data_IF_627297270238
#
_entry.id   IF_627297270238
#
_cell.length_a   1.000
_cell.length_b   1.000
_cell.length_c   1.000
_cell.angle_alpha   90.00
_cell.angle_beta   90.00
_cell.angle_gamma   90.00
#
_symmetry.space_group_name_H-M   'P 1'
#
loop_
_entity.id
_entity.type
_entity.pdbx_description
1 polymer ?
#
# COMPACT_ATOMS: atom_id res chain seq x y z
N UNK A 1 -23.64 -3.29 -69.04
CA UNK A 1 -22.70 -1.81 -69.20
C UNK A 1 -22.24 -1.57 -67.56
N UNK A 2 -20.49 -2.38 -68.16
CA UNK A 2 -19.55 -2.19 -67.03
C UNK A 2 -19.19 -0.83 -67.18
N UNK A 3 -18.94 -0.11 -66.01
CA UNK A 3 -18.47 1.07 -65.39
C UNK A 3 -17.06 1.07 -65.33
N UNK A 4 -16.06 0.92 -66.10
CA UNK A 4 -14.35 0.78 -65.63
C UNK A 4 -13.95 2.17 -64.74
N UNK A 5 -13.66 1.94 -63.18
CA UNK A 5 -13.13 2.99 -62.56
C UNK A 5 -11.73 2.87 -63.18
N UNK A 6 -11.37 3.98 -64.18
CA UNK A 6 -10.01 4.38 -63.87
C UNK A 6 -9.47 5.31 -62.89
N UNK A 7 -8.73 4.58 -62.55
CA UNK A 7 -7.97 5.58 -61.40
C UNK A 7 -6.40 6.31 -61.66
N UNK A 8 -6.67 7.39 -61.55
CA UNK A 8 -5.55 8.50 -61.89
C UNK A 8 -4.36 8.21 -61.65
N UNK A 9 -3.49 8.19 -62.60
CA UNK A 9 -1.92 7.46 -62.34
C UNK A 9 -1.03 8.21 -61.41
N UNK A 10 -1.62 9.67 -61.21
CA UNK A 10 -1.22 11.24 -60.21
C UNK A 10 -1.72 10.32 -58.78
N UNK A 11 -2.73 8.94 -58.64
CA UNK A 11 -3.33 8.73 -57.22
C UNK A 11 -2.23 7.58 -56.84
N UNK A 12 -1.82 6.70 -57.92
CA UNK A 12 -1.19 5.52 -57.76
C UNK A 12 0.20 6.10 -57.36
N UNK A 13 0.64 7.35 -57.83
CA UNK A 13 2.29 7.47 -57.43
C UNK A 13 2.59 8.24 -56.17
N UNK A 14 1.14 8.81 -55.78
CA UNK A 14 0.90 9.31 -54.31
C UNK A 14 1.46 7.88 -53.39
N UNK A 15 0.53 7.12 -53.77
CA UNK A 15 0.32 5.92 -53.01
C UNK A 15 1.70 5.01 -52.73
N UNK A 16 2.47 5.06 -53.90
CA UNK A 16 3.83 4.50 -53.77
C UNK A 16 4.60 5.02 -53.04
N UNK A 17 4.65 6.88 -53.17
CA UNK A 17 5.37 8.02 -52.22
C UNK A 17 5.17 7.86 -51.16
N UNK A 18 4.20 7.58 -50.61
CA UNK A 18 3.90 7.17 -48.94
C UNK A 18 4.04 6.07 -48.54
N UNK A 19 4.02 5.09 -49.36
CA UNK A 19 4.45 3.35 -48.84
C UNK A 19 6.07 3.82 -48.98
N UNK A 20 6.50 4.31 -50.04
CA UNK A 20 8.23 4.79 -49.95
C UNK A 20 8.53 5.19 -48.85
N UNK A 21 8.19 6.40 -48.17
CA UNK A 21 8.21 7.18 -46.68
C UNK A 21 7.78 6.23 -45.47
N UNK A 22 7.13 5.52 -45.64
CA UNK A 22 6.88 4.66 -43.96
C UNK A 22 7.88 3.05 -44.57
N UNK A 23 8.21 2.92 -45.47
CA UNK A 23 9.48 1.96 -45.87
C UNK A 23 10.59 2.65 -45.38
N UNK A 24 11.12 3.92 -45.76
CA UNK A 24 12.18 4.68 -45.13
C UNK A 24 12.18 4.98 -43.55
N UNK A 25 10.89 5.26 -42.98
CA UNK A 25 11.07 5.13 -41.97
C UNK A 25 11.19 4.37 -40.74
N UNK A 26 10.37 2.96 -41.62
CA UNK A 26 10.61 1.96 -40.95
C UNK A 26 12.65 1.06 -41.01
N UNK A 27 12.74 1.91 -41.65
CA UNK A 27 14.23 1.72 -41.89
C UNK A 27 15.71 2.28 -41.05
N UNK A 28 15.21 3.57 -40.61
CA UNK A 28 15.56 4.18 -39.80
C UNK A 28 15.24 4.09 -38.67
N UNK A 29 14.44 2.94 -37.90
CA UNK A 29 14.34 2.66 -36.80
C UNK A 29 14.62 1.02 -36.64
N UNK A 30 15.39 0.38 -37.24
CA UNK A 30 15.90 -0.71 -37.38
C UNK A 30 17.44 -0.90 -37.41
N UNK A 31 17.99 0.22 -36.12
CA UNK A 31 19.17 -0.23 -35.61
C UNK A 31 19.16 0.54 -34.35
N UNK A 32 18.60 -0.53 -33.47
CA UNK A 32 18.99 -0.34 -32.11
C UNK A 32 18.52 -1.41 -32.02
N UNK A 33 19.51 -2.62 -31.55
CA UNK A 33 19.39 -4.20 -31.21
C UNK A 33 19.00 -3.92 -30.18
N UNK A 34 17.61 -4.86 -29.57
CA UNK A 34 16.50 -4.81 -28.08
C UNK A 34 17.63 -6.38 -27.70
N UNK A 35 19.19 -5.35 -27.33
CA UNK A 35 20.09 -6.24 -26.26
C UNK A 35 18.66 -6.66 -25.07
N UNK A 36 18.35 -8.02 -24.50
CA UNK A 36 17.87 -8.28 -23.20
C UNK A 36 18.17 -7.38 -22.23
N UNK A 37 17.06 -6.59 -21.20
CA UNK A 37 17.47 -5.87 -20.18
C UNK A 37 16.55 -6.88 -19.48
N UNK A 38 16.97 -8.15 -19.08
CA UNK A 38 16.81 -9.41 -18.39
C UNK A 38 18.30 -9.28 -17.24
N UNK A 39 18.25 -8.38 -16.09
CA UNK A 39 18.98 -8.81 -15.20
C UNK A 39 20.55 -7.47 -15.26
N UNK A 40 20.00 -6.80 -14.61
CA UNK A 40 21.16 -5.59 -13.74
C UNK A 40 21.26 -5.83 -12.34
N UNK A 41 21.32 -7.01 -11.42
CA UNK A 41 22.06 -6.90 -10.06
C UNK A 41 23.23 -7.93 -9.88
N UNK A 42 23.87 -8.39 -10.59
CA UNK A 42 25.02 -8.95 -10.28
C UNK A 42 26.01 -8.88 -10.93
N UNK A 43 26.58 -7.39 -9.85
CA UNK A 43 28.49 -7.05 -9.65
C UNK A 43 28.24 -6.10 -8.81
N UNK A 44 28.19 -6.71 -7.26
CA UNK A 44 28.70 -6.66 -6.46
C UNK A 44 28.56 -8.05 -5.22
N UNK A 45 29.09 -8.96 -5.61
CA UNK A 45 29.55 -10.06 -4.27
C UNK A 45 30.77 -10.17 -4.09
N UNK A 46 31.14 -10.01 -2.68
CA UNK A 46 32.28 -9.58 -2.10
C UNK A 46 32.82 -8.60 -1.28
N UNK A 47 32.40 -9.37 0.04
CA UNK A 47 32.43 -8.40 1.33
C UNK A 47 31.03 -8.02 2.35
N UNK A 48 30.65 -9.03 2.56
CA UNK A 48 29.05 -9.14 3.30
C UNK A 48 29.60 -9.66 4.64
N UNK A 49 30.59 -9.84 4.62
CA UNK A 49 31.01 -10.67 6.04
C UNK A 49 31.92 -10.03 7.33
N UNK A 50 32.07 -8.14 6.99
CA UNK A 50 32.78 -7.19 7.11
C UNK A 50 32.17 -5.98 8.21
N UNK A 51 30.82 -5.85 7.24
CA UNK A 51 29.90 -4.34 7.82
C UNK A 51 28.95 -4.31 8.97
N UNK A 52 29.35 -4.97 10.28
CA UNK A 52 28.56 -4.77 11.45
C UNK A 52 29.79 -4.32 12.23
N UNK A 53 30.86 -3.12 11.66
CA UNK A 53 31.78 -3.14 12.96
C UNK A 53 31.99 -1.33 12.55
N UNK A 54 31.42 -0.72 11.04
CA UNK A 54 31.68 0.15 10.90
C UNK A 54 30.90 1.44 11.55
N UNK A 55 30.79 2.48 11.87
CA UNK A 55 30.15 3.46 11.88
C UNK A 55 29.13 3.79 11.07
N UNK A 56 27.86 3.96 11.10
CA UNK A 56 27.64 4.86 9.99
C UNK A 56 27.89 6.02 9.58
N UNK A 57 27.89 5.85 8.53
CA UNK A 57 28.31 8.01 7.66
C UNK A 57 27.91 9.09 8.50
N UNK A 58 28.35 10.39 8.14
CA UNK A 58 27.45 11.62 8.82
C UNK A 58 26.28 11.57 7.99
N UNK A 59 26.23 11.05 6.53
CA UNK A 59 24.95 11.08 5.75
C UNK A 59 24.04 10.19 6.77
N UNK A 60 24.15 9.13 6.56
CA UNK A 60 23.63 7.39 7.37
C UNK A 60 22.65 8.16 8.67
N UNK A 61 23.65 9.09 9.72
CA UNK A 61 23.23 9.06 10.70
C UNK A 61 22.28 10.73 10.38
N UNK A 62 22.47 11.81 9.81
CA UNK A 62 21.83 12.65 9.27
C UNK A 62 19.78 12.10 8.15
N UNK A 63 20.01 10.85 7.46
CA UNK A 63 18.99 10.27 6.74
C UNK A 63 18.09 9.82 8.17
N UNK A 64 18.82 8.76 8.83
CA UNK A 64 17.82 8.72 9.89
C UNK A 64 16.91 9.96 11.05
N UNK A 65 18.25 10.82 11.15
CA UNK A 65 17.27 12.12 11.63
C UNK A 65 16.11 12.60 11.00
N UNK A 66 16.50 12.41 9.86
CA UNK A 66 15.19 13.35 8.45
C UNK A 66 14.15 12.25 8.83
N UNK A 67 14.72 11.12 8.88
CA UNK A 67 13.22 9.70 8.82
C UNK A 67 12.78 10.06 10.15
N UNK A 68 12.93 10.65 11.27
CA UNK A 68 12.45 10.59 12.17
C UNK A 68 11.19 11.87 12.98
N UNK A 69 11.24 12.43 11.56
CA UNK A 69 10.58 14.06 11.69
C UNK A 69 9.16 13.32 11.24
N UNK A 70 7.88 13.76 12.06
CA UNK A 70 6.76 13.27 11.63
C UNK A 70 5.85 14.99 11.30
N UNK A 71 5.96 15.73 10.57
CA UNK A 71 5.43 17.05 10.06
C UNK A 71 3.71 16.62 10.15
N UNK A 72 3.18 15.81 9.76
CA UNK A 72 2.35 15.45 9.68
C UNK A 72 1.12 14.88 11.35
N UNK A 73 1.77 14.71 11.79
CA UNK A 73 1.12 13.98 12.72
C UNK A 73 0.79 15.24 14.15
N UNK A 74 0.96 16.52 13.97
CA UNK A 74 0.53 17.22 14.75
C UNK A 74 -0.73 17.63 14.16
N UNK A 75 -0.95 17.59 13.26
CA UNK A 75 -2.47 17.68 12.00
C UNK A 75 -3.43 16.77 12.69
N UNK A 76 -2.47 15.74 12.78
CA UNK A 76 -3.67 14.26 12.96
C UNK A 76 -3.83 14.28 14.11
N UNK A 77 -3.01 15.17 15.60
CA UNK A 77 -3.32 14.65 16.81
C UNK A 77 -4.73 15.63 17.02
N UNK A 78 -4.67 16.66 16.58
CA UNK A 78 -5.57 17.77 16.41
C UNK A 78 -6.77 17.28 15.58
N UNK A 79 -6.48 16.55 14.42
CA UNK A 79 -8.10 16.02 14.19
C UNK A 79 -8.41 14.72 15.17
N UNK A 80 -7.60 14.14 16.04
CA UNK A 80 -8.54 13.03 16.82
C UNK A 80 -9.20 14.33 17.98
N UNK A 81 -8.63 14.95 18.40
CA UNK A 81 -9.24 16.06 19.32
C UNK A 81 -10.26 16.45 19.42
N UNK A 82 -10.27 17.08 17.86
CA UNK A 82 -11.46 17.86 16.86
C UNK A 82 -12.37 17.03 17.05
N UNK A 83 -12.56 15.57 16.75
CA UNK A 83 -13.13 14.09 16.71
C UNK A 83 -13.61 13.74 18.00
N UNK A 84 -12.59 14.02 19.26
CA UNK A 84 -13.38 13.84 20.78
C UNK A 84 -13.91 15.25 21.38
N UNK A 85 -13.75 16.18 20.92
CA UNK A 85 -14.38 16.89 21.23
C UNK A 85 -15.75 16.99 20.59
N UNK A 86 -16.46 16.56 19.54
CA UNK A 86 -17.14 16.61 18.48
C UNK A 86 -17.49 18.09 17.33
N UNK A 87 -15.86 18.63 17.55
CA UNK A 87 -15.55 19.53 16.56
C UNK A 87 -14.89 19.37 15.40
N UNK A 88 -15.92 18.47 14.90
CA UNK A 88 -15.69 18.13 13.48
C UNK A 88 -15.73 19.36 12.36
N UNK A 89 -14.80 19.83 11.76
CA UNK A 89 -14.99 20.44 10.86
C UNK A 89 -15.98 19.94 10.23
N UNK A 90 -16.77 20.63 9.71
CA UNK A 90 -17.41 21.14 8.63
C UNK A 90 -16.78 21.28 6.94
N UNK A 91 -15.70 20.51 6.92
CA UNK A 91 -15.03 20.53 5.64
C UNK A 91 -15.51 20.36 4.29
N UNK A 92 -16.94 21.12 3.83
CA UNK A 92 -17.03 20.70 2.58
C UNK A 92 -16.22 20.54 1.18
N UNK A 93 -15.22 21.59 1.55
CA UNK A 93 -14.10 21.39 0.49
C UNK A 93 -13.13 21.09 -0.07
N UNK A 94 -12.81 20.44 1.41
CA UNK A 94 -10.97 19.44 1.42
C UNK A 94 -11.72 18.07 0.89
N UNK A 95 -12.06 17.55 1.17
CA UNK A 95 -12.73 15.92 0.95
C UNK A 95 -12.97 15.89 -0.97
N UNK A 96 -13.58 17.19 -1.19
CA UNK A 96 -14.38 17.50 -2.75
C UNK A 96 -12.68 17.78 -3.25
N UNK A 97 -11.61 18.46 -2.86
CA UNK A 97 -10.48 19.13 -3.72
C UNK A 97 -9.51 17.88 -3.86
N UNK A 98 -9.58 16.98 -2.50
CA UNK A 98 -8.32 15.86 -2.71
C UNK A 98 -9.25 14.58 -3.60
N UNK A 99 -10.51 14.39 -3.21
CA UNK A 99 -10.93 13.58 -4.56
C UNK A 99 -11.14 13.79 -5.87
N UNK A 100 -10.80 15.05 -6.15
CA UNK A 100 -10.35 15.64 -7.54
C UNK A 100 -8.96 15.56 -8.16
N UNK A 101 -7.86 16.12 -6.87
CA UNK A 101 -6.79 15.83 -7.34
C UNK A 101 -6.18 14.01 -7.20
N UNK A 102 -6.46 13.64 -6.30
CA UNK A 102 -5.80 12.03 -6.45
C UNK A 102 -6.07 11.66 -7.81
N UNK A 103 -7.43 11.08 -8.05
CA UNK A 103 -8.21 10.35 -9.03
C UNK A 103 -8.71 11.73 -10.38
N UNK A 104 -7.81 12.13 -11.10
CA UNK A 104 -8.83 12.74 -12.39
C UNK A 104 -9.14 10.96 -13.34
N UNK A 105 -8.47 10.55 -13.38
CA UNK A 105 -8.28 8.91 -14.64
C UNK A 105 -9.09 7.99 -14.30
N UNK A 106 -9.74 7.53 -12.81
CA UNK A 106 -10.59 6.91 -12.61
C UNK A 106 -11.54 6.53 -13.42
N UNK A 107 -11.75 6.12 -15.02
CA UNK A 107 -13.18 6.13 -15.88
C UNK A 107 -13.53 4.85 -15.02
N UNK A 108 -14.83 5.20 -14.30
CA UNK A 108 -15.59 4.19 -13.90
C UNK A 108 -16.22 3.02 -15.26
N UNK A 109 -15.93 2.23 -15.07
CA UNK A 109 -16.78 0.87 -15.63
C UNK A 109 -18.09 0.54 -15.06
N UNK A 110 -19.00 0.83 -16.21
CA UNK A 110 -20.59 0.98 -15.37
C UNK A 110 -20.97 -0.62 -15.30
N UNK A 111 -19.97 -1.70 -15.00
CA UNK A 111 -20.82 -3.00 -14.78
C UNK A 111 -20.40 -3.54 -13.60
N UNK A 112 -20.30 -3.07 -12.56
CA UNK A 112 -20.25 -4.05 -11.29
C UNK A 112 -20.64 -3.20 -9.61
N UNK A 113 -21.56 -2.28 -9.92
CA UNK A 113 -22.28 -1.75 -8.71
C UNK A 113 -23.95 -1.65 -8.84
N UNK A 114 -24.47 -2.49 -9.52
CA UNK A 114 -26.23 -2.13 -9.29
C UNK A 114 -26.74 -1.35 -8.13
N UNK A 115 -26.80 -0.37 -8.06
CA UNK A 115 -27.90 0.78 -8.07
C UNK A 115 -28.51 0.26 -6.32
N UNK A 116 -27.35 0.61 -5.45
CA UNK A 116 -27.42 1.04 -3.89
C UNK A 116 -26.81 2.31 -3.47
N UNK A 117 -27.97 3.47 -3.20
CA UNK A 117 -27.76 4.53 -3.26
C UNK A 117 -26.59 4.62 -1.86
N UNK A 118 -25.96 5.28 -1.93
CA UNK A 118 -24.87 6.01 -0.75
C UNK A 118 -25.92 6.80 0.05
N UNK A 119 -25.93 6.28 1.07
CA UNK A 119 -26.68 7.35 1.86
C UNK A 119 -25.74 7.93 2.66
N UNK A 120 -25.10 9.56 2.36
CA UNK A 120 -24.75 10.23 3.02
C UNK A 120 -24.85 10.66 4.37
N UNK A 121 -24.48 10.17 5.40
CA UNK A 121 -24.82 10.67 7.00
C UNK A 121 -24.87 12.25 7.01
N UNK A 122 -25.65 12.49 7.63
CA UNK A 122 -25.22 13.51 7.74
C UNK A 122 -24.78 14.35 8.80
N UNK A 123 -23.62 15.02 8.93
CA UNK A 123 -22.71 15.49 10.29
C UNK A 123 -23.72 15.53 11.64
N UNK A 124 -25.08 15.94 11.53
CA UNK A 124 -25.76 15.50 12.98
C UNK A 124 -25.24 13.84 13.26
N UNK A 125 -25.39 13.00 12.56
CA UNK A 125 -25.25 11.98 13.32
C UNK A 125 -24.12 11.35 13.58
N UNK A 126 -23.43 12.04 12.75
CA UNK A 126 -22.27 12.00 13.48
C UNK A 126 -21.65 12.49 14.81
N UNK A 127 -22.26 13.55 14.81
CA UNK A 127 -21.75 14.30 16.08
C UNK A 127 -22.80 13.59 17.84
N UNK A 128 -24.28 13.37 16.74
CA UNK A 128 -24.72 12.56 18.18
C UNK A 128 -24.36 11.25 18.30
N UNK A 129 -23.85 10.17 17.48
CA UNK A 129 -22.99 9.11 18.00
C UNK A 129 -22.06 9.06 18.61
N UNK A 130 -20.64 10.56 18.21
CA UNK A 130 -19.95 10.37 19.08
C UNK A 130 -20.05 10.31 20.69
N UNK A 131 -21.55 11.30 20.87
CA UNK A 131 -21.77 11.65 22.10
C UNK A 131 -21.77 10.39 22.62
N UNK A 132 -22.87 9.46 22.14
CA UNK A 132 -23.42 8.17 22.76
C UNK A 132 -22.38 6.21 22.91
N UNK A 133 -20.86 6.95 22.16
CA UNK A 133 -20.13 5.98 22.15
C UNK A 133 -18.79 5.97 23.41
N UNK A 134 -18.72 5.60 24.54
CA UNK A 134 -18.35 5.58 25.29
C UNK A 134 -16.57 4.45 24.77
N UNK A 135 -16.52 3.56 24.30
CA UNK A 135 -15.92 2.53 23.95
C UNK A 135 -15.09 3.28 22.84
N UNK A 136 -15.43 4.49 22.00
CA UNK A 136 -14.73 4.93 21.17
C UNK A 136 -13.69 5.98 21.90
N UNK A 137 -14.61 7.05 22.83
CA UNK A 137 -13.69 7.51 23.60
C UNK A 137 -12.66 6.99 23.94
N UNK A 138 -13.01 5.62 24.70
CA UNK A 138 -11.90 4.83 25.54
C UNK A 138 -10.43 4.63 24.34
N UNK A 139 -11.17 4.12 23.30
CA UNK A 139 -10.18 3.27 22.33
C UNK A 139 -9.30 4.24 21.73
N UNK A 140 -10.06 5.64 21.39
CA UNK A 140 -9.19 7.11 21.31
C UNK A 140 -8.68 7.52 21.62
N UNK A 141 -8.51 7.42 23.36
CA UNK A 141 -8.22 7.97 23.98
C UNK A 141 -6.86 6.87 24.59
N UNK A 142 -7.33 5.74 24.74
CA UNK A 142 -5.83 4.55 25.67
C UNK A 142 -4.92 4.28 24.06
N UNK A 143 -5.58 4.11 22.59
CA UNK A 143 -4.94 3.63 21.52
C UNK A 143 -4.35 4.56 20.94
N UNK A 144 -4.48 5.89 21.01
CA UNK A 144 -4.22 6.67 19.99
C UNK A 144 -3.24 7.81 21.06
N UNK A 145 -3.67 8.14 21.72
CA UNK A 145 -2.43 8.96 22.60
C UNK A 145 -1.93 7.49 23.89
N UNK A 146 -0.37 7.25 23.31
CA UNK A 146 0.07 6.15 24.17
C UNK A 146 0.81 6.73 25.31
N UNK A 147 0.69 7.09 26.59
CA UNK A 147 1.07 7.04 27.96
C UNK A 147 2.24 6.21 28.07
N UNK A 148 2.27 5.12 27.28
CA UNK A 148 2.94 3.75 27.69
C UNK A 148 4.36 4.13 26.34
N UNK A 149 5.62 3.75 26.69
CA UNK A 149 6.60 3.27 25.96
C UNK A 149 6.32 1.86 26.02
N UNK A 150 5.93 1.60 25.12
CA UNK A 150 6.19 -0.45 24.64
C UNK A 150 7.55 -0.61 24.10
N UNK A 151 7.59 -1.64 24.05
CA UNK A 151 8.94 -1.84 23.77
C UNK A 151 8.65 -2.38 22.11
N UNK A 152 9.46 -1.76 21.19
CA UNK A 152 8.89 -1.97 19.62
C UNK A 152 9.02 -3.14 19.36
N UNK A 153 9.37 -3.80 20.31
CA UNK A 153 9.64 -5.28 20.07
C UNK A 153 8.83 -6.76 20.37
N UNK A 154 8.08 -5.31 21.35
CA UNK A 154 6.73 -5.99 22.01
C UNK A 154 5.48 -5.33 20.85
N UNK A 155 5.39 -4.71 20.31
CA UNK A 155 4.67 -4.00 19.09
C UNK A 155 4.75 -5.26 17.79
N UNK A 156 5.70 -5.55 17.47
CA UNK A 156 5.95 -6.73 16.91
C UNK A 156 5.65 -8.33 17.29
N UNK A 157 5.51 -7.93 18.33
CA UNK A 157 4.79 -9.09 19.20
C UNK A 157 3.47 -9.45 19.54
N UNK A 158 2.44 -8.21 19.39
CA UNK A 158 1.03 -8.37 19.89
C UNK A 158 0.55 -6.96 18.48
N UNK A 159 0.18 -7.41 17.86
CA UNK A 159 -1.34 -6.62 16.45
C UNK A 159 -2.43 -7.45 17.16
N UNK A 160 -2.61 -7.59 18.42
CA UNK A 160 -4.09 -7.26 19.34
C UNK A 160 -5.23 -9.08 18.21
N UNK A 161 -5.56 -9.63 19.76
CA UNK A 161 -6.36 -10.13 19.71
C UNK A 161 -6.95 -11.08 18.80
N UNK A 162 -5.90 -12.13 18.16
CA UNK A 162 -6.08 -13.11 17.47
C UNK A 162 -5.68 -14.39 18.79
N UNK A 163 -6.41 -15.30 18.73
CA UNK A 163 -6.06 -16.38 19.43
C UNK A 163 -4.66 -16.95 19.88
N UNK A 164 -3.62 -16.28 18.64
CA UNK A 164 -2.29 -16.61 19.30
C UNK A 164 -2.18 -16.00 20.73
N UNK A 165 -2.12 -17.44 21.72
CA UNK A 165 -1.23 -17.19 22.68
C UNK A 165 -0.24 -15.93 22.53
N UNK A 166 0.22 -15.20 23.53
CA UNK A 166 1.34 -14.11 22.97
C UNK A 166 2.97 -15.27 23.05
N UNK A 167 3.28 -15.30 21.93
CA UNK A 167 4.47 -16.25 21.39
C UNK A 167 4.02 -16.87 20.81
N UNK A 168 2.77 -17.26 20.12
CA UNK A 168 2.84 -18.08 19.19
C UNK A 168 2.48 -17.79 17.22
N UNK A 169 3.96 -17.97 16.83
CA UNK A 169 4.00 -17.67 15.80
C UNK A 169 3.38 -18.72 14.71
N UNK A 170 2.61 -17.77 13.39
CA UNK A 170 2.21 -19.03 12.29
C UNK A 170 3.29 -19.24 11.78
N UNK A 171 3.62 -20.94 11.46
CA UNK A 171 4.85 -21.57 10.59
C UNK A 171 5.40 -20.68 9.01
N UNK A 172 4.05 -20.58 8.40
CA UNK A 172 4.22 -20.24 7.11
C UNK A 172 2.90 -18.97 6.74
N UNK A 173 3.46 -17.72 6.40
CA UNK A 173 2.73 -16.83 5.77
C UNK A 173 2.99 -16.11 4.35
N UNK A 174 1.84 -16.12 3.77
CA UNK A 174 1.61 -15.41 2.87
C UNK A 174 1.26 -14.23 2.51
N UNK A 175 1.66 -13.43 2.06
CA UNK A 175 1.41 -11.94 1.83
C UNK A 175 1.16 -11.66 0.55
N UNK A 176 -0.25 -11.08 0.51
CA UNK A 176 -0.08 -11.42 -0.98
C UNK A 176 -1.04 -9.99 -1.32
N UNK A 177 -0.33 -9.24 -2.56
CA UNK A 177 -0.50 -7.69 -3.03
C UNK A 177 -1.15 -7.26 -4.18
N UNK A 178 -1.59 -6.61 -4.23
CA UNK A 178 -2.60 -5.97 -5.35
C UNK A 178 -2.38 -6.27 -6.64
N UNK A 179 -1.17 -6.56 -6.74
CA UNK A 179 -0.27 -5.90 -8.25
C UNK A 179 -1.09 -6.93 -9.94
N UNK A 180 -0.73 -5.83 -10.40
CA UNK A 180 -1.62 -6.70 -12.10
C UNK A 180 -0.36 -7.71 -11.86
N UNK A 181 1.07 -7.74 -11.80
CA UNK A 181 2.09 -8.61 -11.84
C UNK A 181 2.32 -10.36 -11.65
N UNK A 182 1.10 -10.41 -10.56
CA UNK A 182 0.20 -11.94 -10.54
C UNK A 182 -0.66 -12.49 -11.19
N UNK A 183 -0.87 -11.54 -12.32
CA UNK A 183 -1.72 -12.37 -13.40
C UNK A 183 -0.68 -13.03 -14.33
N UNK A 184 0.78 -12.88 -14.54
CA UNK A 184 1.94 -13.83 -15.23
C UNK A 184 1.77 -15.01 -15.08
N UNK A 185 1.68 -15.22 -13.79
CA UNK A 185 2.12 -16.61 -13.12
C UNK A 185 0.83 -17.18 -12.19
N UNK A 186 0.73 -18.66 -11.72
CA UNK A 186 -0.08 -19.79 -11.43
C UNK A 186 0.05 -19.73 -10.14
N UNK A 187 0.19 -18.44 -9.29
CA UNK A 187 0.45 -18.66 -7.69
C UNK A 187 -0.58 -19.56 -6.86
N UNK A 188 -1.92 -19.27 -7.37
CA UNK A 188 -2.78 -19.84 -6.50
C UNK A 188 -2.89 -20.99 -5.55
N UNK A 189 -2.08 -22.49 -5.63
CA UNK A 189 -2.19 -23.31 -4.99
C UNK A 189 -0.85 -23.33 -4.37
N UNK A 190 0.08 -22.03 -4.20
CA UNK A 190 1.45 -22.03 -4.18
C UNK A 190 1.12 -21.04 -2.86
N UNK A 191 0.07 -19.95 -2.64
CA UNK A 191 -0.67 -18.98 -1.89
C UNK A 191 -1.26 -19.82 -0.83
N UNK A 192 -2.43 -21.01 -1.25
CA UNK A 192 -2.95 -21.44 -0.13
C UNK A 192 -2.36 -22.23 0.67
N UNK A 193 -1.13 -22.80 0.41
CA UNK A 193 -0.57 -23.93 1.03
C UNK A 193 -0.12 -23.27 2.08
N UNK A 194 -0.03 -22.03 2.03
CA UNK A 194 0.27 -21.21 3.88
C UNK A 194 -0.44 -21.52 4.83
N UNK A 195 -0.27 -21.68 5.85
CA UNK A 195 -1.05 -21.12 7.29
C UNK A 195 -1.87 -20.26 7.40
N UNK A 196 -0.90 -19.31 7.37
CA UNK A 196 -1.84 -17.76 7.09
C UNK A 196 -1.77 -17.42 5.90
N UNK A 197 -2.87 -16.50 5.49
CA UNK A 197 -2.60 -15.58 3.75
C UNK A 197 -3.42 -14.32 4.65
N UNK A 198 -2.63 -13.54 4.38
CA UNK A 198 -2.82 -11.90 4.46
C UNK A 198 -3.02 -11.34 3.42
N UNK A 199 -3.93 -10.58 2.60
CA UNK A 199 -4.95 -10.05 1.68
C UNK A 199 -5.40 -8.27 2.11
N UNK A 200 -4.94 -7.52 0.72
CA UNK A 200 -5.19 -6.19 1.22
C UNK A 200 -5.68 -5.62 0.59
N UNK A 201 -6.91 -4.39 1.20
CA UNK A 201 -7.77 -3.71 0.45
C UNK A 201 -8.57 -3.84 -0.23
N UNK A 202 -9.08 -5.33 0.60
CA UNK A 202 -10.79 -5.68 -0.75
C UNK A 202 -10.43 -6.18 -2.15
N UNK A 203 -9.17 -6.41 -2.22
CA UNK A 203 -8.45 -6.93 -3.45
C UNK A 203 -9.57 -8.36 -3.77
N UNK A 204 -10.49 -8.30 -4.80
CA UNK A 204 -10.98 -9.54 -5.11
C UNK A 204 -10.21 -11.26 -5.61
N UNK A 205 -11.15 -12.20 -5.21
CA UNK A 205 -9.91 -13.08 -5.52
C UNK A 205 -11.10 -13.87 -6.45
N UNK A 206 -12.49 -13.84 -6.71
CA UNK A 206 -13.76 -14.22 -7.56
C UNK A 206 -12.88 -14.02 -8.77
N UNK A 207 -12.81 -15.33 -9.91
CA UNK A 207 -12.29 -15.32 -10.80
C UNK A 207 -10.36 -15.35 -10.90
N UNK A 208 -10.07 -14.91 -9.64
CA UNK A 208 -8.46 -14.87 -9.93
C UNK A 208 -7.95 -15.93 -8.90
N UNK A 209 -8.50 -16.77 -8.47
CA UNK A 209 -8.03 -17.83 -7.56
C UNK A 209 -6.72 -18.36 -8.49
N UNK A 210 -6.49 -18.92 -9.27
CA UNK A 210 -5.49 -19.85 -10.41
C UNK A 210 -4.35 -18.52 -10.11
N UNK A 211 -4.28 -17.46 -9.91
CA UNK A 211 -3.41 -16.46 -9.90
C UNK A 211 -3.45 -15.81 -8.37
N UNK A 212 -4.05 -16.22 -7.80
CA UNK A 212 -4.12 -15.39 -6.54
C UNK A 212 -4.32 -15.81 -5.11
N UNK A 213 -4.57 -17.30 -5.36
CA UNK A 213 -5.35 -18.39 -4.37
C UNK A 213 -7.09 -17.53 -3.92
N UNK A 214 -7.65 -18.68 -3.17
CA UNK A 214 -8.96 -18.47 -2.66
C UNK A 214 -8.61 -18.51 -0.71
N UNK A 215 -7.60 -18.92 -0.05
CA UNK A 215 -8.01 -19.15 1.12
C UNK A 215 -7.26 -17.31 1.39
N UNK A 216 -7.82 -17.07 2.75
CA UNK A 216 -7.51 -15.55 3.19
C UNK A 216 -7.82 -16.19 4.67
N UNK A 217 -6.85 -15.42 5.44
CA UNK A 217 -7.11 -15.85 7.49
C UNK A 217 -7.15 -14.37 8.12
N UNK A 218 -6.39 -13.50 7.25
CA UNK A 218 -6.27 -11.64 7.58
C UNK A 218 -6.49 -11.15 6.56
N UNK A 219 -7.73 -9.97 6.66
CA UNK A 219 -7.63 -8.84 5.73
C UNK A 219 -7.02 -7.75 6.58
N UNK A 220 -6.09 -7.16 5.54
CA UNK A 220 -5.60 -5.77 6.40
C UNK A 220 -6.06 -4.67 5.41
N UNK A 221 -6.78 -4.02 5.94
CA UNK A 221 -7.18 -2.69 4.95
C UNK A 221 -6.89 -1.26 5.48
N UNK A 222 -6.66 -0.31 4.82
CA UNK A 222 -6.18 0.61 4.87
C UNK A 222 -8.09 1.35 5.08
N UNK A 223 -7.91 1.94 6.63
CA UNK A 223 -9.60 2.98 7.38
C UNK A 223 -10.17 3.36 5.99
N UNK A 224 -9.72 4.19 5.09
CA UNK A 224 -10.45 4.97 3.81
C UNK A 224 -11.10 3.74 3.19
N UNK A 225 -10.17 2.86 3.00
CA UNK A 225 -11.19 1.79 2.02
C UNK A 225 -12.48 1.25 3.17
N UNK A 226 -11.78 0.62 4.45
CA UNK A 226 -12.79 0.53 4.95
C UNK A 226 -14.28 1.78 5.56
N UNK A 227 -14.13 2.70 5.31
CA UNK A 227 -14.89 3.72 5.74
C UNK A 227 -15.88 3.67 4.55
N UNK A 228 -15.31 3.77 3.05
CA UNK A 228 -16.13 3.97 2.09
C UNK A 228 -17.25 2.25 2.24
N UNK A 229 -16.84 1.46 2.40
CA UNK A 229 -17.88 0.60 2.61
C UNK A 229 -18.73 0.28 3.30
N UNK A 230 -18.61 0.68 4.72
CA UNK A 230 -19.19 1.50 5.69
C UNK A 230 -20.48 1.93 5.75
N UNK A 231 -20.25 3.13 4.74
CA UNK A 231 -21.17 3.86 3.96
C UNK A 231 -22.19 3.57 2.59
N UNK A 232 -21.76 1.60 2.70
CA UNK A 232 -23.00 1.49 1.73
C UNK A 232 -23.83 0.49 2.08
N UNK A 233 -25.07 0.86 1.57
CA UNK A 233 -26.25 -0.01 2.44
C UNK A 233 -26.02 -1.26 2.62
N UNK A 234 -26.57 -2.12 3.48
CA UNK A 234 -26.23 -3.16 4.49
C UNK A 234 -24.84 -3.24 5.15
N UNK A 235 -23.99 -2.40 4.96
CA UNK A 235 -23.31 -2.58 6.11
C UNK A 235 -21.78 -3.17 5.53
N UNK A 236 -21.98 -4.07 4.33
CA UNK A 236 -21.33 -5.61 3.71
C UNK A 236 -19.48 -5.01 4.03
N UNK A 237 -18.54 -4.83 4.89
CA UNK A 237 -17.32 -5.01 5.02
C UNK A 237 -16.31 -6.20 5.15
N UNK A 238 -16.78 -7.08 4.68
CA UNK A 238 -16.53 -8.55 5.16
C UNK A 238 -15.48 -9.13 3.36
N UNK A 239 -14.69 -8.88 2.90
CA UNK A 239 -14.48 -9.24 1.31
C UNK A 239 -14.54 -10.59 1.46
N UNK A 240 -13.75 -11.36 2.11
CA UNK A 240 -13.02 -12.45 2.15
C UNK A 240 -13.99 -13.47 3.24
N UNK A 241 -15.47 -12.97 3.42
CA UNK A 241 -15.90 -13.82 4.50
C UNK A 241 -15.83 -13.12 6.14
N UNK A 242 -17.21 -13.84 6.86
CA UNK A 242 -18.13 -13.04 7.87
C UNK A 242 -16.84 -13.37 9.13
N UNK A 243 -15.70 -14.33 9.34
CA UNK A 243 -15.01 -15.24 9.70
C UNK A 243 -13.77 -14.45 9.48
N UNK A 244 -13.42 -13.93 8.75
CA UNK A 244 -11.66 -13.10 8.50
C UNK A 244 -11.84 -12.03 9.01
N UNK A 245 -10.99 -11.83 10.11
CA UNK A 245 -10.18 -10.89 11.30
C UNK A 245 -9.87 -9.74 10.05
N UNK A 246 -10.20 -8.77 10.21
CA UNK A 246 -9.86 -7.49 9.78
C UNK A 246 -8.87 -7.03 10.69
N UNK A 247 -7.80 -6.47 10.21
CA UNK A 247 -6.51 -5.61 10.87
C UNK A 247 -6.55 -4.19 9.63
N UNK A 248 -6.73 -3.04 10.22
CA UNK A 248 -6.75 -1.58 9.51
C UNK A 248 -5.53 -1.07 10.47
N UNK A 249 -4.85 0.03 9.74
CA UNK A 249 -4.43 1.57 10.34
C UNK A 249 -5.45 2.14 9.82
N UNK A 250 -5.42 3.65 10.60
CA UNK A 250 -6.32 4.66 9.93
C UNK A 250 -5.15 5.78 9.69
N UNK A 251 -5.95 6.14 8.65
CA UNK A 251 -5.23 7.13 8.05
C UNK A 251 -5.95 9.03 7.93
N UNK A 252 -7.13 8.60 8.98
CA UNK A 252 -8.35 9.86 9.09
C UNK A 252 -9.11 8.98 10.73
N UNK A 253 -8.98 9.81 11.38
CA UNK A 253 -9.56 9.77 12.68
C UNK A 253 -10.99 9.18 12.04
N UNK A 254 -11.86 9.98 11.44
CA UNK A 254 -12.79 10.15 11.04
C UNK A 254 -13.59 8.76 10.15
N UNK A 255 -12.55 8.42 9.69
CA UNK A 255 -13.01 6.96 9.12
C UNK A 255 -13.34 5.70 10.04
N UNK A 256 -12.98 6.23 11.52
CA UNK A 256 -13.48 5.02 12.23
C UNK A 256 -14.76 5.08 12.67
N UNK A 257 -15.03 6.68 12.73
CA UNK A 257 -16.72 6.46 13.12
C UNK A 257 -17.94 5.43 12.30
N UNK A 258 -17.49 5.64 11.09
CA UNK A 258 -18.45 4.89 9.65
C UNK A 258 -18.28 3.25 9.78
N UNK A 259 -17.44 3.03 10.72
CA UNK A 259 -17.47 1.48 10.80
C UNK A 259 -17.80 0.82 12.30
N UNK A 260 -17.84 1.92 13.06
CA UNK A 260 -18.47 1.84 14.48
C UNK A 260 -20.00 1.66 14.31
N UNK A 261 -20.22 2.92 13.31
CA UNK A 261 -21.76 3.66 13.55
C UNK A 261 -22.69 2.90 12.32
N UNK A 262 -21.63 1.47 11.78
CA UNK A 262 -22.20 0.00 10.30
C UNK A 262 -22.11 -0.90 11.67
N UNK A 263 -21.27 -1.40 12.81
CA UNK A 263 -21.42 -2.06 13.73
C UNK A 263 -22.46 -2.15 14.71
N UNK A 264 -22.47 -0.74 14.98
CA UNK A 264 -23.82 -1.12 16.45
C UNK A 264 -25.29 -0.75 15.47
N UNK A 265 -25.49 -0.77 14.29
CA UNK A 265 -26.55 -0.80 13.96
C UNK A 265 -26.81 -2.17 12.70
N UNK A 266 -25.68 -3.32 12.61
CA UNK A 266 -26.18 -4.66 11.81
C UNK A 266 -25.84 -5.39 12.79
N UNK A 267 -26.21 -6.57 13.03
CA UNK A 267 -26.23 -7.76 13.66
C UNK A 267 -25.20 -8.52 12.70
N UNK A 268 -24.43 -7.59 11.77
CA UNK A 268 -23.64 -8.46 10.61
C UNK A 268 -22.18 -8.00 10.40
N UNK A 269 -21.68 -7.60 11.18
CA UNK A 269 -20.75 -7.32 11.77
C UNK A 269 -19.72 -8.08 12.51
N UNK A 270 -19.50 -9.54 12.02
CA UNK A 270 -19.09 -10.92 12.94
C UNK A 270 -17.79 -10.80 13.08
N UNK A 271 -17.06 -10.07 12.01
CA UNK A 271 -15.32 -10.12 11.93
C UNK A 271 -15.04 -9.19 12.72
N UNK A 272 -13.83 -10.25 13.70
CA UNK A 272 -12.94 -9.35 14.16
C UNK A 272 -12.05 -8.25 13.91
N UNK A 273 -12.49 -6.91 14.47
CA UNK A 273 -11.67 -5.53 14.38
C UNK A 273 -10.21 -5.74 15.01
N UNK A 274 -9.28 -5.30 14.68
CA UNK A 274 -8.04 -5.06 14.94
C UNK A 274 -7.63 -4.14 14.69
N UNK A 275 -6.94 -2.95 15.23
CA UNK A 275 -5.96 -1.78 14.87
C UNK A 275 -4.86 -1.96 15.31
N UNK A 276 -4.11 -1.49 14.32
CA UNK A 276 -2.32 -1.17 14.35
C UNK A 276 -2.01 0.01 15.46
N UNK A 277 -1.29 -0.30 16.25
CA UNK A 277 -0.42 0.44 17.09
C UNK A 277 -0.05 1.53 16.88
N UNK A 278 -0.05 2.96 17.19
CA UNK A 278 0.79 4.04 16.52
C UNK A 278 1.93 4.18 16.38
N UNK A 279 2.82 3.33 17.61
CA UNK A 279 4.03 2.91 17.90
C UNK A 279 5.04 2.22 16.32
N UNK A 280 3.65 1.55 16.11
CA UNK A 280 3.78 0.57 15.02
C UNK A 280 4.11 1.62 13.70
N UNK A 281 2.63 2.02 13.43
CA UNK A 281 2.73 3.04 12.00
C UNK A 281 3.80 4.44 12.25
N UNK A 282 4.19 4.65 13.05
CA UNK A 282 5.12 5.59 13.24
C UNK A 282 7.30 4.59 12.94
N UNK A 283 6.92 3.55 13.21
CA UNK A 283 8.23 2.89 12.61
C UNK A 283 7.42 2.18 11.59
N UNK A 284 6.88 2.05 10.71
CA UNK A 284 6.58 1.78 9.45
C UNK A 284 6.96 3.08 8.45
N UNK A 285 6.37 3.83 9.05
CA UNK A 285 6.63 5.55 8.63
C UNK A 285 8.06 6.45 8.38
N UNK A 286 8.56 5.62 9.35
CA UNK A 286 10.32 5.98 9.74
C UNK A 286 11.28 5.05 8.35
N UNK A 287 10.92 3.70 8.37
CA UNK A 287 11.70 2.99 7.54
C UNK A 287 11.36 3.22 6.40
N UNK A 288 10.04 3.83 5.77
CA UNK A 288 10.00 3.89 4.09
C UNK A 288 10.72 5.41 3.98
N UNK A 289 10.09 7.03 5.26
CA UNK A 289 11.32 7.89 4.71
C UNK A 289 12.45 7.60 4.49
N UNK A 290 13.14 6.94 5.16
CA UNK A 290 14.50 6.83 5.07
C UNK A 290 14.91 6.13 3.87
N UNK A 291 14.21 5.45 3.37
CA UNK A 291 14.61 4.84 2.36
C UNK A 291 14.19 6.00 0.73
N UNK A 292 13.24 6.38 1.03
CA UNK A 292 12.61 7.14 0.18
C UNK A 292 13.84 8.75 0.26
N UNK A 293 14.38 8.76 1.54
CA UNK A 293 15.04 10.07 1.50
C UNK A 293 16.48 9.78 0.57
N UNK A 294 17.24 8.19 1.10
CA UNK A 294 18.21 7.76 0.76
C UNK A 294 18.08 7.47 -0.83
N UNK A 295 17.08 7.42 -1.49
CA UNK A 295 16.62 7.38 -2.93
C UNK A 295 17.17 9.09 -3.50
N UNK A 296 16.45 9.50 -3.13
CA UNK A 296 16.19 11.04 -3.45
C UNK A 296 18.37 12.13 -2.99
N UNK A 297 18.75 11.58 -2.65
CA UNK A 297 20.26 11.51 -2.80
C UNK A 297 20.71 10.98 -3.30
N UNK A 298 20.82 9.69 -3.68
CA UNK A 298 21.28 9.35 -4.86
C UNK A 298 21.30 9.00 -5.88
N UNK A 299 20.00 9.73 -6.25
CA UNK A 299 19.29 10.53 -7.78
C UNK A 299 19.83 11.66 -7.99
N UNK A 300 19.67 12.52 -6.90
CA UNK A 300 20.04 14.06 -7.06
C UNK A 300 21.34 15.07 -6.55
N UNK A 301 22.35 13.72 -6.22
CA UNK A 301 23.43 14.23 -5.53
C UNK A 301 23.53 15.15 -4.27
N UNK A 302 21.80 15.43 -3.85
CA UNK A 302 21.85 16.77 -3.35
C UNK A 302 21.63 16.54 -1.63
N UNK A 303 22.93 16.40 -1.18
CA UNK A 303 22.87 15.94 0.93
C UNK A 303 22.79 17.43 1.12
N UNK A 304 22.95 18.32 1.25
CA UNK A 304 22.79 19.68 1.76
C UNK A 304 21.56 20.14 1.76
N UNK A 305 20.35 20.18 1.01
CA UNK A 305 19.26 21.05 1.13
C UNK A 305 17.99 19.74 1.21
N UNK A 306 18.34 18.62 2.14
CA UNK A 306 17.87 17.23 2.14
C UNK A 306 16.30 17.35 2.18
N UNK A 307 16.11 17.76 3.53
CA UNK A 307 14.51 18.35 3.89
C UNK A 307 13.68 18.79 3.07
N UNK A 308 14.10 20.00 2.89
CA UNK A 308 13.18 21.10 1.89
C UNK A 308 12.74 20.96 0.80
N UNK A 309 13.76 20.05 0.25
CA UNK A 309 13.50 20.20 -1.62
C UNK A 309 12.53 18.23 -1.49
N UNK A 310 13.05 17.43 -0.68
CA UNK A 310 12.73 16.25 -0.60
C UNK A 310 11.23 16.57 -0.08
N UNK A 311 11.16 17.35 1.01
CA UNK A 311 9.81 17.13 1.51
C UNK A 311 8.23 18.24 0.59
N UNK A 312 9.56 19.05 -0.58
CA UNK A 312 8.77 20.13 -1.41
C UNK A 312 8.18 18.96 -2.47
N UNK A 313 9.05 18.07 -2.89
CA UNK A 313 8.92 16.72 -3.98
C UNK A 313 8.04 15.84 -3.62
N UNK A 314 8.08 15.80 -2.24
CA UNK A 314 6.74 14.52 -1.60
C UNK A 314 5.54 14.78 -1.20
N UNK A 315 5.60 16.13 -1.15
CA UNK A 315 4.21 16.28 0.09
C UNK A 315 4.45 16.03 1.59
N UNK A 316 5.43 16.36 1.92
CA UNK A 316 5.98 15.82 3.47
C UNK A 316 5.12 15.43 4.53
N UNK A 317 4.03 16.27 5.07
CA UNK A 317 2.98 16.43 5.39
C UNK A 317 1.73 15.02 5.24
N UNK A 318 1.93 14.87 3.88
CA UNK A 318 0.53 13.35 3.01
C UNK A 318 1.92 12.36 3.05
N UNK A 319 3.28 12.32 3.09
CA UNK A 319 4.00 10.87 2.92
C UNK A 319 3.57 9.84 3.90
N UNK A 320 3.39 8.89 3.26
CA UNK A 320 3.08 7.27 3.85
C UNK A 320 3.30 6.41 3.11
N UNK A 321 3.60 5.16 3.92
CA UNK A 321 3.61 3.73 3.32
C UNK A 321 2.74 3.05 2.66
N UNK A 322 2.67 2.38 1.83
CA UNK A 322 1.54 1.40 1.54
C UNK A 322 0.56 0.71 2.52
N UNK A 323 -0.60 0.07 2.51
CA UNK A 323 -0.92 -0.43 3.29
C UNK A 323 -0.27 -1.98 3.18
N UNK A 324 0.28 -2.75 1.98
CA UNK A 324 0.89 -3.48 1.63
C UNK A 324 2.47 -3.28 2.58
N UNK A 325 3.15 -2.46 2.50
CA UNK A 325 4.67 -2.42 3.26
C UNK A 325 3.64 -2.93 4.53
N UNK A 326 2.86 -2.33 5.70
CA UNK A 326 2.29 -2.34 6.96
C UNK A 326 1.98 -4.09 6.79
N UNK A 327 1.60 -4.82 5.93
CA UNK A 327 0.66 -5.44 6.21
C UNK A 327 2.65 -6.90 6.25
N UNK A 328 3.36 -6.44 5.42
CA UNK A 328 4.55 -7.22 5.57
C UNK A 328 5.41 -6.67 7.02
N UNK A 329 5.41 -5.80 7.56
CA UNK A 329 5.84 -5.83 8.53
C UNK A 329 4.90 -6.22 9.96
N UNK A 330 3.89 -6.48 9.41
CA UNK A 330 2.99 -7.27 10.35
C UNK A 330 3.26 -8.59 10.16
N UNK A 331 3.34 -9.30 9.26
CA UNK A 331 3.55 -10.87 8.91
C UNK A 331 4.90 -11.17 9.52
N UNK A 332 6.33 -9.94 9.04
CA UNK A 332 7.73 -10.71 9.80
C UNK A 332 7.36 -10.66 11.55
N UNK A 333 6.08 -9.85 12.14
CA UNK A 333 6.30 -10.28 13.73
C UNK A 333 5.50 -10.88 13.84
N UNK A 334 4.44 -11.66 13.29
CA UNK A 334 3.95 -12.78 13.76
C UNK A 334 4.15 -14.23 12.96
N UNK A 335 5.01 -14.51 11.97
CA UNK A 335 5.16 -15.68 11.31
C UNK A 335 6.76 -15.82 10.90
N UNK A 336 6.87 -17.48 11.25
CA UNK A 336 8.56 -17.73 10.78
C UNK A 336 9.27 -17.94 10.00
N UNK A 337 8.38 -17.70 8.60
CA UNK A 337 8.69 -17.54 7.12
C UNK A 337 7.90 -16.91 6.33
N UNK A 338 8.00 -16.13 5.47
CA UNK A 338 7.26 -14.99 4.85
C UNK A 338 7.31 -14.98 3.45
N UNK A 339 6.25 -15.15 2.65
CA UNK A 339 6.10 -15.22 1.40
C UNK A 339 5.43 -13.87 0.80
N UNK A 340 5.99 -13.20 -0.12
CA UNK A 340 5.69 -12.10 -0.66
C UNK A 340 5.34 -12.69 -1.84
N UNK A 341 3.90 -11.89 -2.54
CA UNK A 341 3.33 -12.14 -3.54
C UNK A 341 2.91 -10.98 -4.30
N UNK A 342 3.18 -10.60 -5.44
CA UNK A 342 3.05 -9.39 -6.33
C UNK A 342 3.52 -8.05 -5.62
N UNK A 343 4.35 -8.27 -4.70
CA UNK A 343 4.86 -6.86 -4.30
C UNK A 343 6.34 -6.46 -5.41
N UNK A 344 5.73 -6.15 -6.04
CA UNK A 344 6.88 -4.95 -7.21
C UNK A 344 5.87 -4.76 -8.79
N UNK A 345 6.14 -4.23 -9.81
CA UNK A 345 5.80 -4.20 -10.74
C UNK A 345 6.33 -4.45 -11.79
N UNK A 346 5.78 -4.43 -12.99
CA UNK A 346 6.28 -3.87 -14.65
C UNK A 346 5.66 -3.27 -15.59
N UNK A 347 6.30 -2.21 -16.38
CA UNK A 347 6.16 -2.09 -17.19
C UNK A 347 4.21 -2.38 -17.77
N UNK A 348 4.53 -3.19 -17.91
CA UNK A 348 2.84 -3.80 -18.85
C UNK A 348 1.70 -4.09 -18.27
N UNK A 349 2.34 -4.13 -16.20
CA UNK A 349 1.80 -4.92 -15.54
C UNK A 349 0.26 -3.89 -15.28
N UNK A 350 -1.00 -3.98 -15.11
CA UNK A 350 -1.58 -2.92 -14.02
C UNK A 350 -0.84 -2.93 -12.84
N UNK A 351 -1.43 -1.46 -12.16
CA UNK A 351 -1.39 -1.34 -11.06
C UNK A 351 -2.01 -2.55 -9.76
N UNK A 352 -3.57 -2.71 -10.56
CA UNK A 352 -4.00 -3.79 -9.57
C UNK A 352 -4.64 -5.25 -10.40
N UNK A 353 -4.68 -6.30 -10.51
CA UNK A 353 -4.97 -7.12 -10.79
C UNK A 353 -6.45 -7.62 -11.20
N UNK A 354 -7.56 -7.12 -10.32
CA UNK A 354 -8.62 -7.35 -10.26
C UNK A 354 -9.03 -5.47 -10.41
N UNK A 355 -8.70 -4.63 -11.29
CA UNK A 355 -9.29 -3.19 -11.66
C UNK A 355 -8.54 -2.77 -12.87
N UNK A 356 -8.80 -1.78 -13.62
CA UNK A 356 -8.59 -0.96 -15.04
C UNK A 356 -7.39 -0.05 -14.32
N UNK A 357 -6.77 0.06 -13.33
CA UNK A 357 -5.77 1.26 -12.69
C UNK A 357 -4.50 0.52 -13.29
N UNK A 358 -3.74 1.10 -14.12
CA UNK A 358 -2.52 1.06 -14.36
C UNK A 358 -1.28 2.08 -13.88
N UNK A 359 -1.43 2.38 -13.55
CA UNK A 359 -0.60 3.71 -12.51
C UNK A 359 -0.36 3.32 -11.12
N UNK A 360 0.61 3.60 -10.47
CA UNK A 360 0.62 3.63 -9.32
C UNK A 360 0.42 4.98 -8.32
N UNK A 361 0.21 4.98 -6.91
CA UNK A 361 -0.81 6.62 -6.58
C UNK A 361 0.69 6.87 -6.39
N UNK A 362 1.06 8.26 -6.71
CA UNK A 362 2.29 9.55 -6.19
C UNK A 362 2.08 9.13 -4.53
N UNK A 363 1.10 9.15 -3.97
CA UNK A 363 1.42 9.11 -2.55
C UNK A 363 1.85 8.60 -1.53
N UNK A 364 2.51 7.04 -2.36
CA UNK A 364 3.31 6.27 -2.04
C UNK A 364 4.32 6.09 -2.51
N UNK A 365 5.80 6.22 -2.10
CA UNK A 365 7.13 5.81 -3.15
C UNK A 365 7.72 4.24 -2.86
N UNK A 366 6.68 3.82 -3.89
CA UNK A 366 6.78 2.62 -4.08
C UNK A 366 7.98 2.07 -4.87
N UNK A 367 9.02 2.87 -5.58
CA UNK A 367 10.17 2.40 -5.58
C UNK A 367 11.19 2.00 -4.61
N UNK A 368 10.87 3.31 -3.17
CA UNK A 368 11.21 2.52 -2.08
C UNK A 368 11.27 1.66 -1.30
N UNK A 369 9.73 0.96 -1.11
CA UNK A 369 9.39 -0.04 -0.73
C UNK A 369 9.60 -1.06 -1.14
N UNK A 370 10.00 -1.35 -2.73
CA UNK A 370 10.79 -2.12 -3.57
C UNK A 370 11.69 -3.24 -3.30
N UNK A 371 12.33 -1.41 -2.64
CA UNK A 371 13.74 -1.53 -2.22
C UNK A 371 14.16 -2.12 -0.90
N UNK A 372 13.13 -1.98 -0.24
CA UNK A 372 13.05 -1.91 1.09
C UNK A 372 12.82 -4.02 1.33
N UNK A 373 11.53 -4.76 0.18
CA UNK A 373 11.13 -5.77 -0.12
C UNK A 373 12.26 -6.84 0.01
N UNK A 374 13.40 -6.26 -1.39
CA UNK A 374 14.33 -6.72 -1.48
C UNK A 374 15.58 -6.97 -0.42
N UNK A 375 15.65 -6.04 0.27
CA UNK A 375 16.44 -5.83 1.57
C UNK A 375 16.21 -6.70 2.41
N UNK A 376 14.79 -6.85 2.49
CA UNK A 376 14.29 -7.61 3.52
C UNK A 376 14.45 -9.05 3.49
N UNK A 377 14.58 -9.40 1.75
CA UNK A 377 15.06 -10.63 1.59
C UNK A 377 16.09 -11.52 1.48
N UNK A 378 17.01 -10.20 0.93
CA UNK A 378 18.26 -10.49 0.88
C UNK A 378 19.46 -10.06 2.05
N UNK A 379 19.30 -9.37 2.66
CA UNK A 379 20.10 -8.64 3.41
C UNK A 379 19.29 -8.11 5.06
N UNK A 380 18.78 -8.63 5.39
CA UNK A 380 17.62 -8.28 6.21
C UNK A 380 18.28 -6.94 7.36
N UNK A 381 19.67 -7.16 8.07
CA UNK A 381 20.19 -6.51 8.65
C UNK A 381 20.86 -5.07 8.27
N UNK A 382 20.28 -4.77 6.58
CA UNK A 382 21.20 -3.07 6.42
C UNK A 382 19.44 -2.82 6.49
N UNK A 383 18.16 -3.00 6.42
CA UNK A 383 16.68 -2.59 7.28
C UNK A 383 16.85 -1.56 8.45
N UNK A 384 17.39 -0.27 8.40
CA UNK A 384 17.70 0.36 9.66
C UNK A 384 16.21 -0.34 10.48
N UNK A 385 16.53 0.83 12.22
CA UNK A 385 15.76 0.33 13.19
C UNK A 385 15.11 -0.86 13.30
N UNK A 386 14.99 -1.91 12.45
CA UNK A 386 14.83 -3.05 13.05
C UNK A 386 15.74 -3.95 13.48
N UNK A 387 17.28 -4.01 13.55
CA UNK A 387 18.51 -4.74 14.40
C UNK A 387 18.78 -4.24 15.66
N UNK A 388 18.29 -2.12 15.95
CA UNK A 388 18.80 -1.40 17.13
C UNK A 388 17.35 -1.95 18.10
N UNK A 389 16.36 -3.01 17.71
CA UNK A 389 15.08 -3.24 18.08
C UNK A 389 15.19 -4.43 18.88
N UNK A 390 16.67 -5.11 18.63
CA UNK A 390 16.64 -6.99 18.64
C UNK A 390 16.35 -7.86 17.80
N UNK A 391 15.14 -7.07 16.62
CA UNK A 391 14.23 -7.47 16.21
C UNK A 391 15.07 -8.76 14.78
N UNK A 392 14.86 -9.79 15.06
CA UNK A 392 15.30 -10.70 13.97
C UNK A 392 14.43 -10.91 12.84
N UNK A 393 14.30 -10.76 11.47
CA UNK A 393 13.75 -10.73 10.97
C UNK A 393 13.63 -12.07 9.87
N UNK A 394 12.37 -12.48 9.90
CA UNK A 394 12.33 -13.79 9.49
C UNK A 394 12.67 -13.77 8.00
N UNK A 395 13.01 -15.53 7.24
CA UNK A 395 13.31 -15.48 6.10
C UNK A 395 12.17 -14.83 5.08
N UNK A 396 12.66 -14.24 4.02
CA UNK A 396 11.65 -13.65 3.16
C UNK A 396 11.69 -14.11 1.67
N UNK A 397 10.89 -14.64 1.15
CA UNK A 397 10.91 -15.30 -0.14
C UNK A 397 9.44 -14.14 -0.91
N UNK A 398 9.78 -13.68 -2.12
CA UNK A 398 9.32 -12.65 -3.43
C UNK A 398 9.03 -13.21 -4.32
N UNK A 399 7.65 -13.90 -4.70
CA UNK A 399 7.66 -13.99 -6.00
C UNK A 399 6.56 -12.74 -6.98
N UNK A 400 6.74 -12.65 -7.72
CA UNK A 400 6.70 -11.58 -8.47
C UNK A 400 5.74 -12.26 -10.24
#
# INVERSE_FOLDING_TARGET
MKRSLRISLAFSLLFAIFSLLSLLSYRSQTFFHPTNHVFYWAARRDKAHDLMASPPSKLTMELRRLADSDPGGESFKKGIQDLLEGNLPLRRDQLRRHEQRTHPQVRWDPWDSDHVPHRLRSPKDYRNRIRVAPELRRLLRTRLWPHRRYNLSELLKLPIGFESKPGKRHPTCAVVGNSGILLNSTYGEEIDKHDLVIRLNNARTIGYERHVGSKTGLSFINSHILSRCARRVGCFCHPYGENVSILMYFCQASHFIDYLACNSTSNQNKAPLLITDPGFDALCARIVKFYSLKRFVEETGQAHQLLTDWGKTRDEKLFHYSSGFQAVMVALGICDRVSLFGFGKSDKAKHHYHTNQKKELDLHDYLAEYTIYHDLSQRPEVVPFLTELGFKVPPVLIYL
#
